data_IF_136912406554
#
_entry.id   IF_136912406554
#
_cell.length_a   1.000
_cell.length_b   1.000
_cell.length_c   1.000
_cell.angle_alpha   90.00
_cell.angle_beta   90.00
_cell.angle_gamma   90.00
#
_symmetry.space_group_name_H-M   'P 1'
#
loop_
_entity.id
_entity.type
_entity.pdbx_description
1 polymer ?
#
# COMPACT_ATOMS: atom_id res chain seq x y z
N UNK A 1 -30.11 25.31 14.76
CA UNK A 1 -28.61 24.92 14.10
C UNK A 1 -28.55 24.74 13.53
N UNK A 2 -27.22 25.73 13.12
CA UNK A 2 -27.17 26.79 11.82
C UNK A 2 -27.39 25.24 10.35
N UNK A 3 -27.50 25.38 9.15
CA UNK A 3 -27.27 24.75 8.16
C UNK A 3 -25.26 24.29 7.70
N UNK A 4 -24.76 25.87 8.23
CA UNK A 4 -23.38 25.89 7.59
C UNK A 4 -22.49 25.15 8.87
N UNK A 5 -22.84 24.82 10.19
CA UNK A 5 -22.13 23.85 10.47
C UNK A 5 -22.18 22.29 10.32
N UNK A 6 -23.33 22.23 9.41
CA UNK A 6 -23.71 20.38 8.98
C UNK A 6 -22.67 20.49 7.65
N UNK A 7 -22.81 21.53 6.84
CA UNK A 7 -21.78 21.37 6.03
C UNK A 7 -20.58 21.61 6.20
N UNK A 8 -19.97 21.96 6.84
CA UNK A 8 -18.63 21.87 7.04
C UNK A 8 -18.05 21.09 7.97
N UNK A 9 -18.93 19.83 8.51
CA UNK A 9 -18.41 18.79 9.14
C UNK A 9 -18.87 17.72 7.92
N UNK A 10 -19.33 17.79 7.11
CA UNK A 10 -19.70 16.86 6.01
C UNK A 10 -18.27 17.55 5.20
N UNK A 11 -17.97 18.36 4.86
CA UNK A 11 -16.93 18.76 4.24
C UNK A 11 -15.54 18.36 4.46
N UNK A 12 -15.71 18.51 5.95
CA UNK A 12 -14.07 17.52 6.98
C UNK A 12 -14.33 16.27 6.60
N UNK A 13 -15.17 15.58 6.67
CA UNK A 13 -15.22 13.85 6.30
C UNK A 13 -14.70 13.99 4.40
N UNK A 14 -15.60 14.87 3.45
CA UNK A 14 -15.34 14.40 2.51
C UNK A 14 -13.71 14.62 2.24
N UNK A 15 -12.91 15.54 3.18
CA UNK A 15 -11.44 15.97 3.46
C UNK A 15 -10.94 14.91 3.53
N UNK A 16 -11.20 13.98 4.67
CA UNK A 16 -10.56 12.81 5.18
C UNK A 16 -10.87 11.43 3.84
N UNK A 17 -11.44 11.59 3.24
CA UNK A 17 -11.84 10.34 2.53
C UNK A 17 -10.76 10.93 1.30
N UNK A 18 -10.64 12.10 0.94
CA UNK A 18 -10.01 12.91 -0.36
C UNK A 18 -8.65 12.46 -0.19
N UNK A 19 -8.32 12.97 1.35
CA UNK A 19 -6.74 12.30 1.25
C UNK A 19 -6.42 10.31 1.79
N UNK A 20 -7.24 9.89 2.34
CA UNK A 20 -7.67 8.61 2.25
C UNK A 20 -6.82 8.25 0.52
N UNK A 21 -7.87 8.63 -0.19
CA UNK A 21 -7.64 8.08 -1.63
C UNK A 21 -6.15 9.06 -1.84
N UNK A 22 -5.54 10.19 -1.66
CA UNK A 22 -4.12 10.63 -2.17
C UNK A 22 -3.14 9.15 -1.46
N UNK A 23 -3.24 9.34 -0.16
CA UNK A 23 -2.44 7.96 0.61
C UNK A 23 -2.16 7.34 -0.18
N UNK A 24 -3.55 6.70 -0.95
CA UNK A 24 -3.38 5.35 -1.16
C UNK A 24 -2.85 5.42 -2.62
N UNK A 25 -2.72 6.43 -3.41
CA UNK A 25 -2.45 6.81 -5.03
C UNK A 25 -0.90 7.61 -4.85
N UNK A 26 -0.71 8.30 -4.12
CA UNK A 26 0.41 9.33 -3.96
C UNK A 26 1.66 8.97 -3.02
N UNK A 27 3.18 9.09 -3.86
CA UNK A 27 4.30 9.06 -3.01
C UNK A 27 4.50 10.33 -2.05
N UNK A 28 3.66 10.75 -1.52
CA UNK A 28 3.76 11.82 -0.46
C UNK A 28 5.47 12.19 -0.52
N UNK A 29 5.91 13.38 -0.69
CA UNK A 29 7.45 13.41 -0.56
C UNK A 29 8.28 13.60 0.54
N UNK A 30 7.38 13.66 1.66
CA UNK A 30 8.36 14.05 3.21
C UNK A 30 8.37 13.36 4.18
N UNK A 31 7.69 11.74 3.92
CA UNK A 31 7.48 11.20 5.10
C UNK A 31 8.37 9.77 5.25
N UNK A 32 9.19 10.03 6.31
CA UNK A 32 10.05 8.44 6.17
C UNK A 32 9.48 7.32 6.56
N UNK A 33 8.08 7.37 6.70
CA UNK A 33 6.84 6.02 6.63
C UNK A 33 5.79 6.36 5.53
N UNK A 34 6.34 6.79 4.25
CA UNK A 34 5.07 6.88 3.44
C UNK A 34 4.11 5.50 2.77
N UNK A 35 5.27 4.33 2.92
CA UNK A 35 4.91 2.94 2.80
C UNK A 35 3.87 2.29 3.13
N UNK A 36 3.83 2.88 4.84
CA UNK A 36 3.13 2.50 5.66
C UNK A 36 1.42 3.25 5.47
N UNK A 37 1.67 4.30 5.37
CA UNK A 37 0.70 5.22 5.28
C UNK A 37 -0.16 4.94 3.94
N UNK A 38 0.60 4.18 2.67
CA UNK A 38 0.03 3.80 1.68
C UNK A 38 -0.97 2.19 2.25
N UNK A 39 -0.41 1.62 2.60
CA UNK A 39 -0.90 0.73 2.90
C UNK A 39 -1.96 0.71 4.07
N UNK A 40 -2.25 1.21 4.82
CA UNK A 40 -3.11 1.67 6.14
C UNK A 40 -4.41 1.99 5.04
N UNK A 41 -4.01 3.29 4.11
CA UNK A 41 -5.21 3.93 3.66
C UNK A 41 -5.94 2.86 2.64
N UNK A 42 -4.74 2.36 1.82
CA UNK A 42 -5.83 0.87 0.85
C UNK A 42 -6.57 0.13 1.64
N UNK A 43 -5.51 -0.56 2.79
CA UNK A 43 -6.50 -1.53 3.77
C UNK A 43 -8.04 -0.60 4.35
N UNK A 44 -8.09 0.79 4.48
CA UNK A 44 -9.02 1.42 4.97
C UNK A 44 -9.86 1.73 4.34
N UNK A 45 -9.66 1.67 3.15
CA UNK A 45 -10.91 1.87 1.65
C UNK A 45 -11.06 0.82 1.16
N UNK A 46 -10.39 -0.56 1.63
CA UNK A 46 -10.68 -1.62 0.59
C UNK A 46 -11.00 -3.28 1.17
N UNK A 47 -10.93 -2.93 2.44
CA UNK A 47 -11.53 -3.52 3.71
C UNK A 47 -12.90 -3.23 4.14
N UNK A 48 -13.83 -4.02 4.51
CA UNK A 48 -15.03 -3.32 5.45
C UNK A 48 -14.67 -3.60 6.85
N UNK A 49 -14.91 -1.85 7.19
CA UNK A 49 -14.76 -1.55 8.27
C UNK A 49 -16.14 -0.50 8.61
N UNK A 50 -16.26 -0.41 10.06
CA UNK A 50 -17.36 -0.14 10.42
C UNK A 50 -17.07 1.25 10.35
N UNK A 51 -15.50 1.86 10.56
CA UNK A 51 -15.09 3.15 10.74
C UNK A 51 -15.47 3.84 9.42
N UNK A 52 -15.19 3.02 8.36
CA UNK A 52 -15.49 3.94 6.63
C UNK A 52 -16.68 4.25 6.42
N UNK A 53 -17.47 3.12 6.90
CA UNK A 53 -18.46 3.49 6.42
C UNK A 53 -19.50 4.52 7.67
N UNK A 54 -19.04 4.68 8.56
CA UNK A 54 -19.62 5.87 9.43
C UNK A 54 -18.86 7.41 8.89
N UNK A 55 -17.89 7.59 8.17
CA UNK A 55 -16.97 8.25 7.56
C UNK A 55 -17.90 8.65 6.44
N UNK A 56 -17.97 7.64 5.79
CA UNK A 56 -19.09 8.04 4.20
C UNK A 56 -20.64 8.56 4.64
N UNK A 57 -21.08 8.07 5.71
CA UNK A 57 -22.75 8.62 6.07
C UNK A 57 -22.46 9.76 6.61
N UNK A 58 -21.41 10.35 7.36
CA UNK A 58 -21.29 11.80 7.95
C UNK A 58 -21.09 12.72 6.63
N UNK A 59 -19.85 12.34 5.51
CA UNK A 59 -19.62 12.92 4.56
C UNK A 59 -21.03 12.89 3.40
N UNK A 60 -22.16 12.04 3.86
CA UNK A 60 -23.09 11.96 3.17
C UNK A 60 -23.01 11.81 1.54
N UNK A 61 -21.79 10.73 1.30
CA UNK A 61 -21.54 9.85 0.67
C UNK A 61 -21.92 7.87 0.74
N UNK A 62 -22.32 7.20 -0.12
CA UNK A 62 -22.42 6.10 -0.67
C UNK A 62 -21.09 5.23 -0.47
N UNK A 63 -20.87 4.61 0.65
CA UNK A 63 -19.94 3.54 1.10
C UNK A 63 -19.09 2.91 -0.11
N UNK A 64 -20.29 1.96 -1.17
CA UNK A 64 -20.33 1.41 -2.02
C UNK A 64 -19.11 2.10 -3.25
N UNK A 65 -19.93 3.54 -3.45
CA UNK A 65 -19.54 4.14 -4.26
C UNK A 65 -18.28 4.83 -4.57
N UNK A 66 -17.98 4.90 -3.03
CA UNK A 66 -16.33 5.47 -2.42
C UNK A 66 -15.59 4.48 -2.93
N UNK A 67 -15.74 3.36 -2.21
CA UNK A 67 -14.84 2.05 -2.47
C UNK A 67 -14.36 1.49 -4.12
N UNK A 68 -15.50 1.68 -4.75
CA UNK A 68 -15.31 1.21 -6.00
C UNK A 68 -14.90 2.58 -6.70
N UNK A 69 -15.01 3.85 -6.62
CA UNK A 69 -13.77 4.98 -6.94
C UNK A 69 -12.80 4.73 -6.43
N UNK A 70 -12.10 4.31 -5.38
CA UNK A 70 -10.97 4.04 -4.71
C UNK A 70 -10.24 2.82 -5.04
N UNK A 71 -10.64 1.82 -5.19
CA UNK A 71 -9.97 0.87 -6.00
C UNK A 71 -10.32 0.75 -7.29
N UNK A 72 -10.89 1.52 -8.48
CA UNK A 72 -10.71 2.24 -9.86
C UNK A 72 -9.29 3.20 -9.75
N UNK A 73 -8.83 4.18 -8.71
CA UNK A 73 -7.93 5.03 -8.54
C UNK A 73 -6.48 4.36 -8.14
N UNK A 74 -6.33 3.13 -7.61
CA UNK A 74 -5.46 2.29 -7.12
C UNK A 74 -4.95 1.34 -7.93
N UNK A 75 -6.19 1.01 -8.46
CA UNK A 75 -5.59 -0.19 -9.56
C UNK A 75 -4.89 0.55 -11.35
N UNK A 76 -5.96 1.86 -10.96
CA UNK A 76 -4.99 3.16 -12.72
C UNK A 76 -3.41 3.59 -11.84
N UNK A 77 -3.24 3.27 -10.73
CA UNK A 77 -2.11 4.09 -10.33
C UNK A 77 -1.23 2.77 -10.37
N UNK A 78 -1.39 1.48 -9.63
CA UNK A 78 -0.74 0.43 -10.09
C UNK A 78 -0.57 -0.34 -11.29
N UNK A 79 -1.31 -0.12 -12.78
CA UNK A 79 -1.30 -0.45 -13.83
C UNK A 79 -0.73 0.43 -14.34
N UNK A 80 0.53 1.34 -14.11
CA UNK A 80 1.59 2.23 -14.50
C UNK A 80 2.37 1.19 -14.71
N UNK A 81 2.58 1.52 -16.41
CA UNK A 81 3.97 0.42 -16.74
C UNK A 81 5.32 0.82 -16.40
N UNK A 82 5.73 2.05 -15.96
CA UNK A 82 6.71 2.52 -15.17
C UNK A 82 7.00 1.71 -13.78
N UNK A 83 5.88 1.15 -12.89
CA UNK A 83 5.73 0.52 -11.56
C UNK A 83 5.79 -0.78 -11.88
N UNK A 84 4.80 -1.43 -13.16
CA UNK A 84 4.91 -2.61 -12.87
C UNK A 84 6.79 -3.68 -13.27
N UNK A 85 7.20 -2.53 -14.33
CA UNK A 85 8.53 -3.41 -14.63
C UNK A 85 9.94 -3.58 -13.05
N UNK A 86 9.27 -2.87 -11.83
CA UNK A 86 9.76 -3.20 -10.95
C UNK A 86 9.18 -3.85 -9.51
N UNK A 87 8.23 -4.85 -10.14
CA UNK A 87 7.40 -5.95 -9.53
C UNK A 87 8.12 -6.92 -9.22
N UNK A 88 7.88 -7.86 -8.03
CA UNK A 88 8.39 -9.50 -8.01
C UNK A 88 7.38 -10.39 -7.39
N UNK A 89 7.02 -11.75 -8.38
CA UNK A 89 5.68 -12.49 -7.69
C UNK A 89 6.65 -13.45 -6.94
N UNK A 90 5.37 -13.51 -6.23
CA UNK A 90 5.60 -14.61 -4.74
C UNK A 90 4.69 -15.18 -4.04
N UNK A 91 4.36 -16.74 -3.93
CA UNK A 91 3.02 -16.85 -3.32
C UNK A 91 1.81 -16.45 -4.38
N UNK A 92 1.80 -16.16 -5.33
CA UNK A 92 1.00 -16.08 -6.81
C UNK A 92 0.52 -14.30 -6.53
N UNK A 93 1.24 -13.53 -5.54
CA UNK A 93 1.22 -12.46 -5.59
C UNK A 93 2.06 -11.47 -6.19
N UNK A 94 1.97 -10.47 -6.70
CA UNK A 94 2.83 -9.58 -7.73
C UNK A 94 3.15 -8.31 -6.97
N UNK A 95 3.92 -7.76 -6.13
CA UNK A 95 3.99 -6.44 -5.70
C UNK A 95 5.29 -5.94 -6.07
N UNK A 96 5.54 -4.64 -5.61
CA UNK A 96 6.94 -4.12 -5.61
C UNK A 96 7.79 -4.22 -4.58
N UNK A 97 9.20 -3.96 -4.23
CA UNK A 97 10.14 -4.43 -3.36
C UNK A 97 9.51 -3.48 -2.21
N UNK A 98 8.75 -2.35 -2.55
CA UNK A 98 8.52 -1.82 -1.50
C UNK A 98 6.73 -2.27 -0.92
N UNK A 99 5.94 -2.45 -1.70
CA UNK A 99 4.84 -3.23 -1.11
C UNK A 99 5.28 -4.58 -0.23
N UNK A 100 6.55 -5.18 -0.90
CA UNK A 100 7.06 -6.09 -0.13
C UNK A 100 7.62 -5.66 1.36
N UNK A 101 8.29 -5.13 1.02
CA UNK A 101 8.75 -4.60 2.55
C UNK A 101 7.77 -4.07 3.68
N UNK A 102 6.76 -3.35 3.18
CA UNK A 102 5.43 -3.52 3.28
C UNK A 102 5.09 -4.48 4.63
N UNK A 103 4.11 -5.38 3.63
CA UNK A 103 3.80 -6.35 3.99
C UNK A 103 4.47 -7.11 4.58
N UNK A 104 6.15 -7.14 4.83
CA UNK A 104 6.78 -8.09 5.43
C UNK A 104 7.16 -7.70 6.81
N UNK A 105 7.70 -6.59 6.90
CA UNK A 105 8.16 -5.21 7.81
C UNK A 105 9.70 -5.35 7.69
N UNK A 106 9.91 -5.84 6.60
CA UNK A 106 11.18 -6.07 5.87
C UNK A 106 12.03 -4.71 5.07
N UNK A 107 13.28 -4.39 5.46
CA UNK A 107 13.41 -2.97 5.45
C UNK A 107 13.89 -2.85 3.50
N UNK A 108 13.34 -1.94 2.57
CA UNK A 108 13.31 -1.62 1.26
C UNK A 108 14.96 -2.24 0.89
N UNK A 109 16.21 -1.65 1.55
CA UNK A 109 17.36 -1.21 1.37
C UNK A 109 18.34 -3.09 1.41
N UNK A 110 17.70 -3.81 2.64
CA UNK A 110 17.48 -5.32 2.93
C UNK A 110 17.44 -6.39 1.98
N UNK A 111 16.08 -6.07 0.92
CA UNK A 111 14.68 -6.36 0.39
C UNK A 111 16.25 -6.36 -1.17
N UNK A 112 16.70 -4.84 -1.21
CA UNK A 112 17.07 -4.59 -2.41
C UNK A 112 18.76 -5.27 -2.38
N UNK A 113 19.38 -5.26 -1.71
CA UNK A 113 20.64 -5.79 -1.41
C UNK A 113 20.19 -7.63 -1.66
N UNK A 114 19.43 -8.14 -0.92
CA UNK A 114 19.16 -9.76 -1.00
C UNK A 114 19.00 -10.03 -3.07
N UNK A 115 17.98 -9.50 -3.23
CA UNK A 115 17.63 -9.54 -4.85
C UNK A 115 18.76 -9.28 -5.75
N UNK A 116 19.59 -8.21 -5.43
CA UNK A 116 20.98 -7.92 -6.03
C UNK A 116 22.38 -9.12 -6.13
N UNK A 117 21.80 -9.48 -4.59
CA UNK A 117 23.02 -10.49 -4.15
C UNK A 117 22.23 -11.92 -4.53
N UNK A 118 21.76 -11.75 -5.46
CA UNK A 118 21.07 -12.98 -6.05
C UNK A 118 20.25 -14.09 -5.57
N UNK A 119 19.98 -13.70 -4.49
CA UNK A 119 18.86 -14.09 -3.87
C UNK A 119 17.85 -15.07 -4.21
N UNK A 120 17.36 -15.87 -4.35
CA UNK A 120 15.65 -16.23 -5.14
C UNK A 120 14.37 -15.56 -3.80
N UNK A 121 13.41 -15.43 -5.28
CA UNK A 121 12.31 -13.77 -4.81
C UNK A 121 11.93 -14.62 -3.45
N UNK A 122 11.47 -15.79 -3.32
CA UNK A 122 10.75 -16.15 -2.36
C UNK A 122 11.84 -16.57 -0.96
N UNK A 123 12.85 -16.87 -0.67
CA UNK A 123 13.78 -16.33 0.38
C UNK A 123 14.01 -15.18 0.42
N UNK A 124 14.29 -14.26 -0.46
CA UNK A 124 14.48 -12.48 -0.23
C UNK A 124 13.22 -11.98 0.88
N UNK A 125 12.14 -12.80 0.45
CA UNK A 125 11.15 -12.21 0.85
C UNK A 125 10.86 -12.59 2.38
N UNK A 126 10.59 -14.11 2.53
CA UNK A 126 10.61 -14.62 3.71
C UNK A 126 11.76 -14.26 4.77
N UNK A 127 12.66 -14.24 4.87
CA UNK A 127 13.98 -13.91 5.58
C UNK A 127 14.32 -13.37 6.70
N UNK A 128 13.90 -13.47 7.32
CA UNK A 128 13.89 -12.22 8.93
C UNK A 128 15.17 -11.55 8.65
N UNK A 129 15.01 -10.42 9.73
CA UNK A 129 16.26 -9.38 9.42
C UNK A 129 17.57 -10.14 9.76
N UNK A 130 18.66 -10.01 9.81
CA UNK A 130 19.55 -10.58 10.39
C UNK A 130 20.23 -12.01 9.90
N UNK A 131 19.29 -12.80 8.57
CA UNK A 131 19.99 -14.06 8.22
C UNK A 131 20.46 -13.97 7.39
N UNK A 132 21.75 -14.40 7.30
CA UNK A 132 22.83 -14.37 6.71
C UNK A 132 22.55 -14.97 5.11
N UNK A 133 23.09 -15.09 4.12
CA UNK A 133 22.52 -15.10 2.59
C UNK A 133 22.95 -16.80 2.57
N UNK A 134 21.89 -17.81 1.96
CA UNK A 134 22.17 -18.96 1.59
C UNK A 134 23.79 -19.24 1.17
N UNK A 135 24.77 -19.50 1.99
CA UNK A 135 26.22 -19.73 0.63
C UNK A 135 25.07 -20.30 -0.72
N UNK A 136 26.44 -19.65 -1.39
CA UNK A 136 26.10 -20.64 -3.34
C UNK A 136 26.82 -22.03 -2.79
N UNK A 137 26.36 -22.84 -2.35
CA UNK A 137 27.05 -23.88 -2.59
C UNK A 137 27.08 -24.47 -4.21
N UNK A 138 28.28 -24.13 -4.47
CA UNK A 138 29.15 -24.14 -5.74
C UNK A 138 28.64 -25.81 -5.92
N UNK A 139 27.37 -26.47 -7.18
CA UNK A 139 26.78 -27.40 -7.73
C UNK A 139 28.85 -28.00 -8.33
N UNK A 140 28.97 -28.99 -7.57
CA UNK A 140 30.11 -29.61 -7.85
C UNK A 140 29.63 -30.03 -9.57
N UNK A 141 30.48 -30.34 -9.86
CA UNK A 141 30.63 -30.60 -11.68
C UNK A 141 30.59 -32.09 -11.65
#
# INVERSE_FOLDING_TARGET
MSADAADCARQLWINVIALAIDDATLTAAAQNNKDLVRYQARSWLTKPSADFNEVCHLAGLDPKAVREGAVRCIQAYDANPERAECSYEFEGERHTIAEWSERLGLDRSVLRGRLKSGWPVGEALTAPYGFRAPRKRKRAA
#
